data_IF_173314173203
#
_entry.id   IF_173314173203
#
_cell.length_a   1.000
_cell.length_b   1.000
_cell.length_c   1.000
_cell.angle_alpha   90.00
_cell.angle_beta   90.00
_cell.angle_gamma   90.00
#
_symmetry.space_group_name_H-M   'P 1'
#
loop_
_entity.id
_entity.type
_entity.pdbx_description
1 polymer ?
#
# COMPACT_ATOMS: atom_id res chain seq x y z
N UNK A 1 17.33 11.27 13.50
CA UNK A 1 17.09 10.35 12.78
C UNK A 1 17.26 11.01 11.17
N UNK A 2 17.23 9.81 10.34
CA UNK A 2 17.20 10.09 8.82
C UNK A 2 15.84 10.46 8.77
N UNK A 3 15.26 11.16 7.68
CA UNK A 3 14.30 11.07 6.84
C UNK A 3 13.92 9.96 6.07
N UNK A 4 12.91 9.36 6.48
CA UNK A 4 12.63 8.04 5.20
C UNK A 4 12.35 8.09 3.91
N UNK A 5 13.38 7.53 3.23
CA UNK A 5 13.47 7.48 1.68
C UNK A 5 11.97 7.90 0.91
N UNK A 6 11.00 7.37 1.42
CA UNK A 6 9.26 7.07 0.92
C UNK A 6 9.17 8.35 1.35
N UNK A 7 9.12 9.54 2.11
CA UNK A 7 8.92 10.45 2.24
C UNK A 7 9.13 11.62 0.97
N UNK A 8 9.83 11.61 0.21
CA UNK A 8 10.34 12.47 -0.81
C UNK A 8 9.15 11.35 -2.12
N UNK A 9 8.96 10.27 -2.21
CA UNK A 9 8.50 9.74 -3.58
C UNK A 9 7.13 9.05 -3.22
N UNK A 10 6.36 8.78 -1.90
CA UNK A 10 5.26 7.28 -1.63
C UNK A 10 4.42 8.98 -2.69
N UNK A 11 3.11 8.20 -3.30
CA UNK A 11 2.12 8.85 -3.10
C UNK A 11 0.80 9.92 -1.92
N UNK A 12 0.60 10.94 -2.60
CA UNK A 12 -0.22 11.60 -1.74
C UNK A 12 -1.94 11.45 -2.14
N UNK A 13 -2.65 10.91 -1.16
CA UNK A 13 -3.72 10.52 -1.67
C UNK A 13 -4.68 11.97 -2.38
N UNK A 14 -4.26 12.69 -0.73
CA UNK A 14 -5.52 14.09 -0.88
C UNK A 14 -4.91 15.31 -0.51
N UNK A 15 -3.48 15.51 -1.27
CA UNK A 15 -2.92 16.72 -1.06
C UNK A 15 -3.54 17.91 -0.51
N UNK A 16 -4.92 18.53 -1.35
CA UNK A 16 -6.07 19.23 -1.16
C UNK A 16 -6.37 19.40 0.68
N UNK A 17 -6.38 18.53 1.25
CA UNK A 17 -6.77 18.32 2.52
C UNK A 17 -5.76 18.73 3.53
N UNK A 18 -4.64 18.97 2.86
CA UNK A 18 -3.67 19.80 3.67
C UNK A 18 -3.85 20.64 4.55
N UNK A 19 -4.59 21.91 3.42
CA UNK A 19 -4.76 23.35 3.80
C UNK A 19 -6.15 23.34 4.71
N UNK A 20 -6.91 21.67 5.51
CA UNK A 20 -7.49 22.37 6.83
C UNK A 20 -7.58 21.22 7.70
N UNK A 21 -6.44 20.14 7.01
CA UNK A 21 -6.26 19.03 8.08
C UNK A 21 -4.70 19.34 8.58
N UNK A 22 -4.33 19.15 10.36
CA UNK A 22 -3.13 19.30 10.79
C UNK A 22 -2.37 17.93 11.03
N UNK A 23 -3.25 16.60 10.54
CA UNK A 23 -2.56 15.23 10.75
C UNK A 23 -2.53 14.64 9.09
N UNK A 24 -1.87 14.29 8.87
CA UNK A 24 -0.83 13.96 8.32
C UNK A 24 -0.75 11.51 8.67
N UNK A 25 -0.88 11.33 7.94
CA UNK A 25 -0.89 9.35 8.21
C UNK A 25 0.07 8.80 6.81
N UNK A 26 1.13 8.17 7.28
CA UNK A 26 1.69 7.32 6.37
C UNK A 26 1.26 5.87 6.71
N UNK A 27 0.48 4.99 5.19
CA UNK A 27 -0.26 3.98 5.35
C UNK A 27 0.50 3.15 4.49
N UNK A 28 1.06 1.97 5.00
CA UNK A 28 2.00 0.98 4.55
C UNK A 28 0.82 -0.39 4.15
N UNK A 29 1.09 -0.58 3.00
CA UNK A 29 0.47 -1.61 2.53
C UNK A 29 1.27 -3.13 1.79
N UNK A 30 0.71 -4.30 1.67
CA UNK A 30 1.57 -4.96 1.07
C UNK A 30 2.79 -5.73 1.72
N UNK A 31 3.23 -6.97 0.97
CA UNK A 31 4.67 -7.61 1.93
C UNK A 31 5.74 -6.75 1.94
N UNK A 32 6.22 -6.50 3.30
CA UNK A 32 7.15 -5.33 3.47
C UNK A 32 6.72 -4.02 3.94
N UNK A 33 5.10 -3.54 3.37
CA UNK A 33 4.92 -2.50 3.66
C UNK A 33 5.57 -1.84 1.81
N UNK A 34 5.90 -2.49 1.03
CA UNK A 34 6.38 -2.08 -0.88
C UNK A 34 5.45 -0.80 -1.28
N UNK A 35 4.03 -0.60 -0.76
CA UNK A 35 3.12 0.21 -1.35
C UNK A 35 2.93 1.28 0.06
N UNK A 36 3.45 2.40 -0.64
CA UNK A 36 3.33 3.49 1.14
C UNK A 36 2.58 4.41 0.20
N UNK A 37 1.59 4.99 1.16
CA UNK A 37 0.47 6.04 0.37
C UNK A 37 0.44 7.40 1.78
N UNK A 38 0.60 8.32 1.58
CA UNK A 38 0.71 9.41 2.89
C UNK A 38 -0.95 10.20 2.31
N UNK A 39 -1.59 10.52 3.41
CA UNK A 39 -2.99 10.55 4.00
C UNK A 39 -2.97 11.85 4.65
N UNK A 40 -3.65 12.87 4.41
CA UNK A 40 -4.40 14.21 5.27
C UNK A 40 -5.31 13.23 6.00
N UNK A 41 -5.83 13.40 7.56
CA UNK A 41 -6.70 12.63 7.93
C UNK A 41 -7.03 13.05 9.25
N UNK A 42 -8.04 13.19 9.87
CA UNK A 42 -8.15 13.33 11.75
C UNK A 42 -7.84 12.06 12.16
N UNK A 43 -7.80 10.90 11.85
CA UNK A 43 -8.05 9.68 12.63
C UNK A 43 -7.20 8.45 11.51
N UNK A 44 -6.76 7.51 11.89
CA UNK A 44 -6.36 6.43 11.51
C UNK A 44 -7.66 5.66 10.05
N UNK A 45 -8.46 5.87 10.62
CA UNK A 45 -9.69 4.96 10.53
C UNK A 45 -9.79 5.84 8.51
N UNK A 46 -10.35 7.14 8.97
CA UNK A 46 -10.13 7.72 7.97
C UNK A 46 -8.87 7.78 6.67
N UNK A 47 -7.81 7.79 7.55
CA UNK A 47 -6.62 7.71 6.60
C UNK A 47 -6.34 6.56 5.91
N UNK A 48 -6.94 5.54 6.91
CA UNK A 48 -6.98 4.15 5.77
C UNK A 48 -8.42 3.87 4.63
N UNK A 49 -9.25 4.74 5.05
CA UNK A 49 -10.45 5.06 3.58
C UNK A 49 -9.86 5.42 2.28
N UNK A 50 -9.33 6.86 2.96
CA UNK A 50 -8.63 7.22 1.92
C UNK A 50 -7.52 7.00 1.23
N UNK A 51 -6.61 6.32 1.93
CA UNK A 51 -5.73 5.61 1.12
C UNK A 51 -6.31 4.37 0.12
N UNK A 52 -6.91 3.52 0.52
CA UNK A 52 -7.96 2.67 -0.16
C UNK A 52 -8.26 3.10 -1.43
N UNK A 53 -8.96 4.28 -1.38
CA UNK A 53 -9.84 4.97 -1.79
C UNK A 53 -8.89 5.48 -3.23
N UNK A 54 -7.71 5.77 -2.68
CA UNK A 54 -6.85 6.52 -3.99
C UNK A 54 -5.94 5.25 -4.73
N UNK A 55 -5.48 4.03 -3.89
CA UNK A 55 -5.11 2.92 -4.97
C UNK A 55 -6.01 2.22 -5.47
N UNK A 56 -7.57 2.30 -5.39
CA UNK A 56 -8.45 2.14 -6.47
C UNK A 56 -8.41 2.99 -7.34
N UNK A 57 -8.63 4.09 -7.14
CA UNK A 57 -8.74 5.55 -7.88
C UNK A 57 -7.15 5.00 -9.33
N UNK A 58 -5.95 4.99 -8.93
CA UNK A 58 -5.14 4.73 -9.33
C UNK A 58 -5.16 2.81 -10.29
N UNK A 59 -6.20 2.23 -9.97
CA UNK A 59 -5.69 1.07 -10.69
C UNK A 59 -4.82 0.08 -9.65
N UNK A 60 -4.50 0.41 -8.74
CA UNK A 60 -3.44 -0.35 -8.13
C UNK A 60 -4.06 -1.09 -6.77
N UNK A 61 -5.19 -1.18 -6.34
CA UNK A 61 -6.12 -1.54 -5.80
C UNK A 61 -6.62 -2.62 -6.67
N UNK A 62 -5.92 -4.24 -6.64
CA UNK A 62 -6.14 -4.99 -6.90
C UNK A 62 -5.15 -5.66 -8.20
N UNK A 63 -4.30 -5.21 -8.44
CA UNK A 63 -2.66 -5.61 -9.15
C UNK A 63 -1.65 -6.25 -8.32
N UNK A 64 -2.06 -7.60 -8.56
CA UNK A 64 -0.93 -8.94 -9.00
C UNK A 64 0.17 -8.55 -8.26
N UNK A 65 0.62 -8.93 -6.97
CA UNK A 65 1.84 -9.15 -6.70
C UNK A 65 2.09 -10.73 -7.53
N UNK A 66 2.70 -10.48 -8.70
CA UNK A 66 2.81 -11.67 -9.51
C UNK A 66 4.22 -12.74 -8.65
N UNK A 67 3.65 -13.78 -7.69
CA UNK A 67 4.04 -14.50 -7.08
C UNK A 67 5.66 -15.41 -7.78
N UNK A 68 6.62 -14.83 -7.90
CA UNK A 68 7.41 -15.85 -8.72
C UNK A 68 8.06 -16.44 -8.33
N UNK A 69 8.54 -17.42 -8.48
CA UNK A 69 9.93 -18.61 -8.51
C UNK A 69 10.47 -18.23 -7.24
N UNK A 70 10.89 -17.06 -7.27
CA UNK A 70 12.01 -15.97 -6.02
C UNK A 70 11.15 -16.26 -4.57
N UNK A 71 9.82 -15.73 -4.42
CA UNK A 71 9.04 -15.54 -3.36
C UNK A 71 8.52 -17.13 -3.21
N UNK A 72 8.29 -18.25 -3.41
CA UNK A 72 8.54 -19.01 -3.24
C UNK A 72 10.01 -20.08 -2.60
N UNK A 73 10.52 -20.06 -3.45
CA UNK A 73 12.19 -20.20 -2.61
C UNK A 73 12.36 -19.40 -1.46
N UNK A 74 12.12 -18.23 -1.21
CA UNK A 74 12.32 -17.77 -0.14
C UNK A 74 11.09 -18.33 0.84
N UNK A 75 9.93 -18.38 1.06
CA UNK A 75 9.08 -18.90 1.60
C UNK A 75 9.43 -20.62 2.55
N UNK A 76 10.45 -21.27 1.20
CA UNK A 76 10.78 -22.61 1.38
C UNK A 76 12.09 -22.65 1.89
N UNK A 77 12.58 -21.31 2.16
CA UNK A 77 14.17 -21.22 2.94
C UNK A 77 13.44 -20.96 4.54
N UNK A 78 12.60 -20.04 4.51
CA UNK A 78 11.71 -19.62 5.92
C UNK A 78 11.06 -20.99 6.59
N UNK A 79 10.92 -21.63 6.02
CA UNK A 79 10.13 -22.94 6.72
C UNK A 79 10.80 -24.14 6.64
N UNK A 80 12.29 -23.95 6.11
CA UNK A 80 13.48 -24.87 5.89
C UNK A 80 12.83 -25.72 4.65
N UNK A 81 12.60 -26.21 3.80
CA UNK A 81 11.77 -26.91 3.07
C UNK A 81 13.00 -26.07 1.78
N UNK A 82 12.57 -27.32 1.05
CA UNK A 82 12.91 -26.82 -0.77
C UNK A 82 11.79 -27.17 -1.53
N UNK A 83 11.96 -25.53 -2.23
CA UNK A 83 10.85 -25.17 -3.48
C UNK A 83 10.96 -26.41 -4.75
N UNK A 84 9.61 -27.12 -4.54
CA UNK A 84 9.51 -27.91 -6.12
C UNK A 84 8.34 -27.34 -7.00
N UNK A 85 8.72 -26.96 -8.07
CA UNK A 85 7.43 -26.25 -8.93
C UNK A 85 6.60 -27.47 -9.15
N UNK A 86 7.26 -28.46 -9.41
CA UNK A 86 6.28 -29.80 -10.52
C UNK A 86 5.20 -30.08 -8.95
N UNK A 87 5.91 -30.70 -7.57
CA UNK A 87 5.20 -31.02 -6.60
C UNK A 87 5.11 -29.65 -5.36
N UNK A 88 4.58 -28.53 -5.99
CA UNK A 88 4.26 -27.42 -4.82
C UNK A 88 3.78 -28.08 -3.61
N UNK A 89 4.86 -27.32 -2.67
CA UNK A 89 4.26 -27.51 -1.11
C UNK A 89 3.42 -26.80 -0.47
N UNK A 90 2.12 -27.37 -0.52
CA UNK A 90 1.11 -25.99 -0.12
C UNK A 90 1.44 -25.27 0.87
N UNK A 91 2.37 -25.24 2.36
CA UNK A 91 2.40 -24.37 2.99
C UNK A 91 3.29 -23.57 2.46
N UNK A 92 4.31 -23.81 1.70
CA UNK A 92 5.21 -23.47 1.11
C UNK A 92 4.27 -21.78 -0.26
N UNK A 93 3.48 -22.95 -0.70
CA UNK A 93 2.60 -21.63 -1.35
C UNK A 93 1.28 -20.86 -0.66
N UNK A 94 1.36 -21.56 0.62
CA UNK A 94 0.24 -20.39 1.27
C UNK A 94 1.09 -19.49 2.03
N UNK A 95 2.51 -20.02 2.28
CA UNK A 95 2.89 -18.62 3.40
C UNK A 95 4.06 -17.61 1.87
N UNK A 96 3.90 -18.08 0.64
CA UNK A 96 4.58 -17.28 0.12
C UNK A 96 3.77 -16.45 -0.09
N UNK A 97 2.22 -17.14 -0.53
CA UNK A 97 0.82 -15.87 -0.32
C UNK A 97 0.08 -15.33 0.55
N UNK A 98 0.96 -15.93 1.73
CA UNK A 98 0.35 -15.46 2.92
C UNK A 98 0.86 -14.08 3.64
N UNK A 99 2.22 -13.65 3.15
CA UNK A 99 2.37 -12.33 3.04
C UNK A 99 1.44 -11.53 2.28
N UNK A 100 0.81 -11.91 1.55
CA UNK A 100 -0.40 -11.26 0.96
C UNK A 100 -2.01 -12.05 1.11
N UNK A 101 -2.10 -12.87 2.17
CA UNK A 101 -3.23 -13.58 2.75
C UNK A 101 -3.41 -13.00 4.62
N UNK A 102 -3.27 -11.84 4.31
CA UNK A 102 -3.61 -10.79 5.46
C UNK A 102 -4.28 -9.73 5.07
N UNK A 103 -5.31 -9.27 4.57
CA UNK A 103 -6.27 -8.62 4.32
C UNK A 103 -7.50 -8.12 4.12
N UNK A 104 -8.12 -8.20 5.60
CA UNK A 104 -9.59 -8.45 5.60
C UNK A 104 -10.15 -7.57 6.52
N UNK A 105 -10.51 -6.35 6.09
CA UNK A 105 -11.49 -5.83 5.05
C UNK A 105 -10.96 -4.46 4.46
N UNK A 106 -10.83 -4.61 3.32
CA UNK A 106 -11.39 -3.66 2.30
C UNK A 106 -11.49 -4.68 1.29
N UNK A 107 -12.49 -4.44 0.28
CA UNK A 107 -12.92 -5.47 -0.77
C UNK A 107 -12.22 -5.33 -1.75
N UNK A 108 -11.34 -5.93 -2.01
CA UNK A 108 -10.91 -6.33 -3.55
C UNK A 108 -11.31 -7.37 -4.04
N UNK A 109 -11.75 -7.36 -5.34
CA UNK A 109 -12.80 -8.07 -6.22
C UNK A 109 -11.77 -8.78 -7.09
N UNK A 110 -11.29 -10.23 -6.84
CA UNK A 110 -10.63 -10.57 -7.10
C UNK A 110 -11.17 -11.93 -8.05
N UNK A 111 -11.21 -11.84 -9.39
CA UNK A 111 -11.53 -12.86 -9.88
C UNK A 111 -10.43 -13.74 -10.30
N UNK A 112 -10.80 -14.95 -10.32
CA UNK A 112 -9.94 -16.37 -10.63
C UNK A 112 -10.30 -17.15 -11.81
N UNK A 113 -9.63 -17.27 -12.69
CA UNK A 113 -9.79 -17.57 -13.75
C UNK A 113 -11.09 -18.72 -14.09
N UNK A 114 -10.82 -19.96 -12.73
CA UNK A 114 -11.46 -21.04 -12.38
C UNK A 114 -12.78 -21.24 -11.65
N UNK A 115 -12.53 -20.56 -10.72
CA UNK A 115 -13.72 -20.22 -9.02
C UNK A 115 -14.37 -19.36 -8.67
N UNK A 116 -14.51 -18.11 -9.59
CA UNK A 116 -15.17 -16.96 -8.65
C UNK A 116 -14.42 -15.90 -7.57
N UNK A 117 -14.95 -15.94 -6.80
CA UNK A 117 -14.38 -14.86 -6.27
C UNK A 117 -13.95 -14.81 -5.00
N UNK A 118 -12.63 -14.45 -4.45
CA UNK A 118 -11.91 -15.03 -3.18
C UNK A 118 -11.90 -13.61 -2.25
N UNK A 119 -11.68 -13.83 -0.92
CA UNK A 119 -11.05 -12.74 -0.01
C UNK A 119 -9.78 -12.80 0.44
N UNK A 120 -9.26 -12.22 1.32
CA UNK A 120 -8.12 -11.83 2.24
C UNK A 120 -8.08 -11.25 3.18
N UNK A 121 -7.47 -11.19 4.79
CA UNK A 121 -7.37 -11.27 5.79
C UNK A 121 -6.67 -10.18 7.05
N UNK A 122 -6.57 -9.12 7.25
CA UNK A 122 -6.15 -8.16 8.05
C UNK A 122 -4.48 -7.63 8.70
N UNK A 123 -3.64 -8.27 8.27
CA UNK A 123 -2.18 -8.05 8.62
C UNK A 123 -1.28 -7.40 7.81
N UNK A 124 -1.34 -7.30 6.75
CA UNK A 124 -0.66 -6.41 5.39
C UNK A 124 -0.76 -4.99 5.58
N UNK A 125 -1.15 -4.46 6.02
CA UNK A 125 -1.02 -2.92 6.38
C UNK A 125 -0.25 -2.81 7.85
N UNK A 126 -0.09 -1.11 8.06
CA UNK A 126 0.42 -1.08 9.21
C UNK A 126 0.12 1.15 8.76
N UNK A 127 -0.23 1.82 9.56
CA UNK A 127 -0.08 3.19 9.88
C UNK A 127 0.39 3.65 10.93
N UNK A 128 1.32 5.18 10.91
CA UNK A 128 1.39 5.54 11.70
C UNK A 128 0.96 7.40 11.21
N UNK A 129 1.12 8.11 12.62
CA UNK A 129 0.97 9.50 12.43
C UNK A 129 2.53 10.19 12.16
N UNK A 130 2.55 10.64 10.79
CA UNK A 130 3.81 11.52 10.23
C UNK A 130 3.82 13.03 11.24
N UNK A 131 5.22 12.81 11.70
CA UNK A 131 5.55 13.98 12.71
C UNK A 131 6.81 14.59 12.31
N UNK A 132 7.37 15.70 12.26
CA UNK A 132 9.16 16.35 12.50
C UNK A 132 9.25 16.39 10.77
N UNK A 133 10.71 16.23 10.52
CA UNK A 133 11.02 16.32 9.51
C UNK A 133 10.30 15.33 8.08
N UNK A 134 9.75 14.48 8.80
CA UNK A 134 9.24 13.83 7.51
C UNK A 134 7.81 14.53 7.50
N UNK A 135 6.90 15.30 8.23
CA UNK A 135 5.71 16.24 8.02
C UNK A 135 6.11 17.09 7.42
N UNK A 136 7.06 17.73 7.16
CA UNK A 136 7.80 19.51 6.64
C UNK A 136 7.60 18.61 5.42
N UNK A 137 8.43 17.34 4.59
CA UNK A 137 8.69 16.99 3.66
C UNK A 137 7.71 16.95 3.09
N UNK A 138 6.55 16.49 3.72
CA UNK A 138 5.27 15.66 2.50
C UNK A 138 4.50 16.88 2.98
N UNK A 139 4.27 18.24 4.01
CA UNK A 139 3.96 19.62 3.44
C UNK A 139 4.12 20.06 2.68
N UNK A 140 5.47 20.53 1.97
CA UNK A 140 6.09 20.66 1.05
C UNK A 140 5.77 20.58 -0.69
N UNK A 141 5.94 19.05 -0.04
CA UNK A 141 4.73 18.29 -1.82
C UNK A 141 3.50 18.60 -1.71
N UNK A 142 2.90 18.30 -0.56
CA UNK A 142 1.30 18.98 -0.71
C UNK A 142 1.52 20.48 -1.62
N UNK A 143 1.71 21.19 -1.38
CA UNK A 143 2.02 22.64 -1.54
C UNK A 143 2.39 22.47 -3.05
N UNK A 144 3.38 21.95 -3.42
CA UNK A 144 4.49 21.70 -4.84
C UNK A 144 2.96 20.67 -5.85
N UNK A 145 2.41 19.91 -5.27
CA UNK A 145 1.12 19.38 -6.39
C UNK A 145 0.01 20.56 -6.28
N UNK A 146 -0.55 21.35 -5.28
CA UNK A 146 -1.75 22.32 -5.39
C UNK A 146 -1.09 22.95 -6.33
N UNK A 147 -0.12 23.62 -6.39
CA UNK A 147 0.56 24.71 -7.44
C UNK A 147 0.52 23.74 -8.98
N UNK A 148 0.70 22.97 -8.87
CA UNK A 148 0.93 21.99 -10.23
C UNK A 148 -0.50 21.49 -10.85
N UNK A 149 -1.23 21.38 -9.78
CA UNK A 149 -2.76 20.99 -10.10
C UNK A 149 -3.41 22.19 -10.47
N UNK A 150 -3.54 23.32 -9.79
CA UNK A 150 -3.86 24.53 -10.03
C UNK A 150 -3.69 25.45 -11.42
N UNK A 151 -2.04 25.22 -11.37
CA UNK A 151 -1.76 25.93 -12.94
C UNK A 151 -2.26 24.88 -14.10
N UNK A 152 -2.41 23.38 -14.27
CA UNK A 152 -3.08 22.26 -15.47
C UNK A 152 -4.65 23.31 -15.51
N UNK A 153 -5.25 23.45 -13.90
CA UNK A 153 -6.83 23.76 -14.33
C UNK A 153 -6.84 25.25 -14.89
N UNK A 154 -6.20 25.77 -14.92
CA UNK A 154 -6.21 27.26 -15.36
C UNK A 154 -5.78 26.97 -16.89
N UNK A 155 -5.66 26.17 -17.38
CA UNK A 155 -5.47 25.83 -19.02
C UNK A 155 -6.60 24.80 -19.77
N UNK A 156 -7.12 24.85 -18.72
CA UNK A 156 -8.20 23.80 -19.29
C UNK A 156 -9.56 24.64 -19.54
#
# INVERSE_FOLDING_TARGET
MSIPDHAASAPLANPSESEWLDRVWCLSFGAYGDTRVYVWADSLETAFEGAVEYLDDQGECGHFTYVGEAEYQEAATDLGREWDASDPDYDVVERAQTDLTSIGWTTLDCEREAEGKAFVPSWEWSGYAVRGEEKRVVEERAATQLEADEAEGAWA
#
